data_IF_938462640736
#
_entry.id   IF_938462640736
#
_cell.length_a   1.000
_cell.length_b   1.000
_cell.length_c   1.000
_cell.angle_alpha   90.00
_cell.angle_beta   90.00
_cell.angle_gamma   90.00
#
_symmetry.space_group_name_H-M   'P 1'
#
loop_
_entity.id
_entity.type
_entity.pdbx_description
1 polymer ?
#
# COMPACT_ATOMS: atom_id res chain seq x y z
N UNK A 1 -36.58 0.30 46.37
CA UNK A 1 -36.43 0.08 44.82
C UNK A 1 -35.04 -0.16 44.82
N UNK A 2 -34.57 -1.46 45.11
CA UNK A 2 -32.90 -1.82 45.73
C UNK A 2 -32.35 -1.91 44.09
N UNK A 3 -31.10 -1.56 44.41
CA UNK A 3 -29.67 -1.44 43.26
C UNK A 3 -29.64 -2.64 42.55
N UNK A 4 -30.07 -3.62 43.64
CA UNK A 4 -29.69 -5.17 43.42
C UNK A 4 -30.58 -5.81 41.54
N UNK A 5 -31.75 -4.90 41.59
CA UNK A 5 -32.30 -5.62 40.73
C UNK A 5 -31.83 -5.03 39.26
N UNK A 6 -31.16 -4.08 39.30
CA UNK A 6 -30.66 -3.61 38.37
C UNK A 6 -29.23 -3.91 37.62
N UNK A 7 -28.06 -5.01 38.07
CA UNK A 7 -26.90 -5.38 37.89
C UNK A 7 -27.67 -6.81 36.96
N UNK A 8 -28.45 -7.67 37.42
CA UNK A 8 -28.31 -8.46 36.03
C UNK A 8 -28.77 -7.45 34.42
N UNK A 9 -30.01 -6.96 34.95
CA UNK A 9 -30.07 -5.82 33.13
C UNK A 9 -29.29 -5.07 32.49
N UNK A 10 -28.12 -4.69 33.34
CA UNK A 10 -26.95 -4.13 32.90
C UNK A 10 -25.94 -5.33 32.75
N UNK A 11 -26.03 -6.48 33.21
CA UNK A 11 -24.95 -8.09 32.63
C UNK A 11 -25.56 -7.90 31.29
N UNK A 12 -27.06 -8.34 31.22
CA UNK A 12 -27.75 -8.90 30.15
C UNK A 12 -27.32 -7.76 28.39
N UNK A 13 -27.84 -6.18 29.20
CA UNK A 13 -27.67 -5.01 27.78
C UNK A 13 -25.78 -4.86 27.45
N UNK A 14 -24.99 -5.71 28.19
CA UNK A 14 -23.77 -5.49 27.85
C UNK A 14 -22.85 -6.60 27.26
N UNK A 15 -23.98 -7.74 27.72
CA UNK A 15 -23.46 -9.64 27.16
C UNK A 15 -24.24 -8.99 26.11
N UNK A 16 -25.62 -8.96 25.53
CA UNK A 16 -26.30 -8.31 24.48
C UNK A 16 -25.76 -7.46 23.77
N UNK A 17 -24.85 -6.12 24.19
CA UNK A 17 -24.31 -5.38 23.47
C UNK A 17 -22.83 -6.00 22.78
N UNK A 18 -22.31 -7.12 23.30
CA UNK A 18 -20.84 -7.24 23.04
C UNK A 18 -21.51 -8.17 21.98
N UNK A 19 -22.28 -9.70 22.15
CA UNK A 19 -22.98 -10.16 21.21
C UNK A 19 -23.63 -9.75 19.95
N UNK A 20 -24.41 -8.60 19.83
CA UNK A 20 -24.40 -7.60 19.16
C UNK A 20 -22.96 -6.98 18.06
N UNK A 21 -22.49 -6.92 18.86
CA UNK A 21 -21.07 -5.87 18.27
C UNK A 21 -19.94 -7.14 17.96
N UNK A 22 -20.03 -8.40 18.28
CA UNK A 22 -19.05 -9.34 17.53
C UNK A 22 -20.06 -10.25 16.80
N UNK A 23 -21.35 -10.01 16.71
CA UNK A 23 -22.32 -10.25 15.55
C UNK A 23 -21.88 -9.57 14.51
N UNK A 24 -22.34 -8.29 14.42
CA UNK A 24 -21.54 -7.45 13.29
C UNK A 24 -20.28 -7.24 12.82
N UNK A 25 -19.21 -7.44 13.66
CA UNK A 25 -17.74 -7.92 13.20
C UNK A 25 -17.87 -9.04 12.53
N UNK A 26 -18.15 -10.53 13.02
CA UNK A 26 -18.12 -11.61 12.29
C UNK A 26 -18.96 -11.39 10.93
N UNK A 27 -19.71 -10.74 10.79
CA UNK A 27 -20.84 -10.42 9.33
C UNK A 27 -20.04 -9.28 8.87
N UNK A 28 -18.67 -8.59 9.16
CA UNK A 28 -18.53 -7.72 8.26
C UNK A 28 -16.93 -8.09 7.51
N UNK A 29 -17.90 -8.34 6.08
CA UNK A 29 -16.98 -8.39 4.54
C UNK A 29 -16.02 -7.00 4.41
N UNK A 30 -14.72 -7.02 3.73
CA UNK A 30 -13.97 -6.21 3.80
C UNK A 30 -14.67 -5.05 2.05
N UNK A 31 -15.67 -6.11 1.23
CA UNK A 31 -16.46 -5.36 0.33
C UNK A 31 -17.01 -4.38 0.88
N UNK A 32 -17.45 -3.95 1.76
CA UNK A 32 -18.03 -2.57 2.31
C UNK A 32 -17.37 -1.55 2.69
N UNK A 33 -15.75 -1.72 2.80
CA UNK A 33 -15.35 -0.39 2.80
C UNK A 33 -15.16 0.21 1.19
N UNK A 34 -14.93 -0.52 0.32
CA UNK A 34 -15.04 -0.46 -1.23
C UNK A 34 -16.10 -0.07 -1.61
N UNK A 35 -18.08 -0.72 -1.06
CA UNK A 35 -19.30 -0.31 -1.49
C UNK A 35 -19.68 0.78 -2.60
N UNK A 36 -18.51 1.72 -2.13
CA UNK A 36 -18.96 3.33 -2.34
C UNK A 36 -18.00 3.99 -3.90
N UNK A 37 -16.92 3.09 -3.80
CA UNK A 37 -15.80 2.97 -4.79
C UNK A 37 -16.39 2.57 -6.35
N UNK A 38 -15.02 3.82 -7.31
CA UNK A 38 -15.61 3.39 -8.93
C UNK A 38 -15.02 2.13 -8.89
N UNK A 39 -15.94 1.86 -10.58
CA UNK A 39 -15.62 0.21 -11.13
C UNK A 39 -14.49 0.63 -11.70
N UNK A 40 -13.10 -0.38 -11.25
CA UNK A 40 -11.94 -0.29 -12.36
C UNK A 40 -12.00 -0.30 -13.92
N UNK A 41 -11.83 -0.04 -14.94
CA UNK A 41 -11.40 -0.70 -16.80
C UNK A 41 -10.69 -1.61 -16.69
N UNK A 42 -10.91 -2.23 -17.40
CA UNK A 42 -10.05 -3.57 -18.29
C UNK A 42 -8.59 -3.02 -18.23
N UNK A 43 -8.24 -1.74 -18.93
CA UNK A 43 -7.50 -1.17 -19.35
C UNK A 43 -5.97 -0.89 -18.30
N UNK A 44 -7.09 -0.20 -17.22
CA UNK A 44 -5.70 0.02 -15.98
C UNK A 44 -5.76 -0.90 -15.10
N UNK A 45 -6.88 -2.16 -15.43
CA UNK A 45 -6.43 -3.51 -14.79
C UNK A 45 -5.97 -4.35 -14.85
N UNK A 46 -5.63 -4.55 -16.33
CA UNK A 46 -4.42 -5.51 -17.27
C UNK A 46 -3.22 -5.84 -17.20
N UNK A 47 -2.40 -4.59 -16.73
CA UNK A 47 -1.03 -5.35 -15.62
C UNK A 47 -1.18 -5.96 -14.53
N UNK A 48 -1.83 -6.01 -13.63
CA UNK A 48 -1.87 -6.69 -12.57
C UNK A 48 -1.85 -8.15 -12.47
N UNK A 49 -2.80 -9.06 -13.19
CA UNK A 49 -2.81 -10.29 -12.84
C UNK A 49 -1.01 -10.70 -14.01
N UNK A 50 -0.80 -10.15 -14.59
CA UNK A 50 0.95 -10.49 -15.51
C UNK A 50 1.46 -10.14 -15.09
N UNK A 51 1.51 -8.99 -13.71
CA UNK A 51 2.74 -9.08 -12.58
C UNK A 51 2.64 -9.46 -11.55
N UNK A 52 1.77 -9.98 -11.69
CA UNK A 52 1.48 -11.37 -10.26
C UNK A 52 2.03 -12.11 -10.64
N UNK A 53 1.80 -13.02 -11.99
CA UNK A 53 2.85 -14.02 -12.59
C UNK A 53 4.15 -13.95 -12.77
N UNK A 54 4.80 -12.57 -13.21
CA UNK A 54 6.54 -12.24 -12.87
C UNK A 54 6.56 -12.06 -11.38
N UNK A 55 5.68 -12.02 -10.24
CA UNK A 55 6.43 -11.56 -9.16
C UNK A 55 6.38 -13.14 -8.88
N UNK A 56 5.30 -14.44 -9.26
CA UNK A 56 5.39 -15.61 -9.09
C UNK A 56 6.57 -16.51 -9.57
N UNK A 57 6.86 -15.80 -10.38
CA UNK A 57 8.72 -16.26 -11.32
C UNK A 57 9.87 -16.28 -10.53
N UNK A 58 9.58 -14.94 -9.60
CA UNK A 58 10.85 -14.78 -8.31
C UNK A 58 10.98 -15.18 -7.58
N UNK A 59 10.12 -16.54 -7.49
CA UNK A 59 9.61 -17.65 -6.51
C UNK A 59 10.51 -19.02 -6.62
N UNK A 60 10.65 -19.28 -8.32
CA UNK A 60 10.76 -20.21 -8.82
C UNK A 60 12.89 -20.26 -8.52
N UNK A 61 13.11 -21.52 -8.69
CA UNK A 61 14.50 -21.52 -8.14
C UNK A 61 15.39 -21.82 -9.76
N UNK A 62 14.61 -22.05 -11.07
CA UNK A 62 14.86 -22.20 -11.96
C UNK A 62 13.64 -21.66 -13.06
N UNK A 63 14.04 -20.57 -13.79
CA UNK A 63 12.78 -19.99 -14.73
C UNK A 63 13.26 -20.54 -16.16
N UNK A 64 14.04 -21.72 -16.44
CA UNK A 64 13.80 -22.31 -17.74
C UNK A 64 13.05 -23.54 -17.85
N UNK A 65 12.95 -24.00 -16.36
CA UNK A 65 12.51 -25.05 -15.75
C UNK A 65 12.00 -24.89 -14.26
N UNK A 66 10.14 -24.09 -14.42
CA UNK A 66 9.53 -23.70 -13.40
C UNK A 66 8.99 -25.15 -13.02
N UNK A 67 8.74 -25.06 -11.53
CA UNK A 67 8.36 -26.34 -11.43
C UNK A 67 6.90 -25.60 -10.78
N UNK A 68 6.34 -24.84 -10.64
CA UNK A 68 5.39 -24.27 -9.66
C UNK A 68 4.58 -23.43 -10.40
N UNK A 69 4.64 -23.21 -11.84
CA UNK A 69 3.86 -22.18 -12.56
C UNK A 69 2.33 -22.90 -12.57
N UNK A 70 1.54 -21.37 -12.48
CA UNK A 70 -0.01 -21.46 -12.30
C UNK A 70 -0.28 -21.86 -14.18
N UNK A 71 -1.61 -22.14 -13.50
CA UNK A 71 -2.49 -22.47 -14.85
C UNK A 71 -2.21 -21.61 -15.95
N UNK A 72 -1.72 -22.21 -17.38
CA UNK A 72 -1.21 -21.22 -18.37
C UNK A 72 0.28 -20.74 -18.46
N UNK A 73 1.39 -21.27 -17.77
CA UNK A 73 2.63 -20.67 -16.99
C UNK A 73 2.82 -19.20 -17.16
N UNK A 74 3.78 -18.64 -16.28
CA UNK A 74 4.11 -17.52 -16.25
C UNK A 74 4.10 -16.20 -17.25
N UNK A 75 4.08 -16.73 -18.91
CA UNK A 75 4.27 -15.85 -19.68
C UNK A 75 5.44 -14.86 -19.79
N UNK A 76 6.44 -15.44 -19.64
CA UNK A 76 7.57 -14.92 -18.81
C UNK A 76 8.60 -15.39 -20.10
N UNK A 77 9.13 -14.82 -21.29
CA UNK A 77 10.56 -14.86 -21.68
C UNK A 77 12.03 -14.51 -20.72
N UNK A 78 12.29 -16.10 -20.20
CA UNK A 78 13.83 -16.33 -19.17
C UNK A 78 14.74 -15.39 -20.26
N UNK A 79 15.09 -15.49 -21.49
CA UNK A 79 15.63 -14.39 -22.00
C UNK A 79 15.37 -13.20 -21.75
N UNK A 80 14.86 -12.18 -21.74
CA UNK A 80 14.21 -10.87 -20.97
C UNK A 80 14.77 -10.16 -19.69
N UNK A 81 15.24 -11.73 -18.76
CA UNK A 81 15.38 -11.11 -17.90
C UNK A 81 17.05 -10.64 -17.20
N UNK A 82 17.01 -9.51 -16.91
CA UNK A 82 18.01 -8.81 -17.54
C UNK A 82 18.96 -9.17 -16.16
N UNK A 83 18.33 -9.03 -14.47
CA UNK A 83 18.66 -9.37 -13.16
C UNK A 83 17.88 -10.40 -12.23
N UNK A 84 18.34 -11.31 -12.01
CA UNK A 84 18.46 -11.97 -10.53
C UNK A 84 18.79 -12.01 -9.79
N UNK A 85 18.04 -11.40 -8.43
CA UNK A 85 19.27 -11.35 -7.13
C UNK A 85 19.08 -12.31 -5.79
N UNK A 86 19.46 -12.92 -5.51
CA UNK A 86 18.97 -14.07 -4.40
C UNK A 86 19.10 -13.34 -2.98
N UNK A 87 19.04 -13.90 -2.09
CA UNK A 87 19.34 -13.45 -0.67
C UNK A 87 21.09 -13.35 -0.28
N UNK A 88 21.43 -14.42 -1.17
CA UNK A 88 22.88 -13.94 -0.87
C UNK A 88 23.53 -13.18 -1.57
N UNK A 89 23.14 -12.71 -3.05
CA UNK A 89 23.44 -11.44 -3.76
C UNK A 89 23.35 -10.37 -2.87
N UNK A 90 21.70 -10.10 -2.15
CA UNK A 90 21.32 -8.77 -1.52
C UNK A 90 21.91 -8.43 -0.20
N UNK A 91 22.53 -9.96 0.54
CA UNK A 91 23.25 -10.14 2.12
C UNK A 91 22.24 -9.60 2.72
N UNK A 92 20.67 -10.26 2.70
CA UNK A 92 19.76 -10.09 3.68
C UNK A 92 19.05 -8.53 3.55
N UNK A 93 19.60 -7.40 2.91
CA UNK A 93 18.80 -5.99 2.59
C UNK A 93 18.19 -6.05 2.39
N UNK A 94 17.58 -7.12 1.07
CA UNK A 94 16.32 -6.61 0.17
C UNK A 94 15.96 -8.04 -0.06
N UNK A 95 14.54 -8.36 -0.23
CA UNK A 95 14.32 -9.71 -1.05
C UNK A 95 14.49 -10.20 -2.19
N UNK A 96 14.43 -11.80 -2.54
CA UNK A 96 15.02 -11.99 -3.87
C UNK A 96 14.15 -11.08 -4.80
N UNK A 97 14.82 -10.53 -5.69
CA UNK A 97 13.95 -9.78 -6.77
C UNK A 97 14.46 -10.11 -8.18
N UNK A 98 13.90 -9.54 -9.31
CA UNK A 98 14.01 -9.68 -10.85
C UNK A 98 13.81 -8.23 -11.81
N UNK A 99 15.14 -7.86 -12.36
CA UNK A 99 14.82 -6.99 -13.14
C UNK A 99 14.58 -7.51 -14.80
N UNK A 100 13.31 -7.42 -15.37
CA UNK A 100 12.64 -7.91 -16.45
C UNK A 100 12.25 -6.95 -17.38
N UNK A 101 12.66 -7.56 -19.12
CA UNK A 101 12.81 -6.19 -20.07
C UNK A 101 11.80 -6.35 -20.76
N UNK A 102 10.29 -6.39 -20.77
CA UNK A 102 8.77 -6.58 -20.84
C UNK A 102 9.27 -6.31 -22.06
N UNK A 103 9.46 -6.83 -23.01
CA UNK A 103 9.13 -5.83 -24.92
C UNK A 103 8.40 -5.78 -25.05
N UNK A 104 6.93 -6.63 -24.78
CA UNK A 104 5.28 -6.72 -25.69
C UNK A 104 4.95 -5.49 -24.45
N UNK A 105 5.09 -5.67 -23.89
CA UNK A 105 4.56 -4.16 -23.26
C UNK A 105 5.11 -3.00 -22.56
N UNK A 106 6.78 -2.73 -23.46
CA UNK A 106 7.35 -1.70 -23.31
C UNK A 106 7.38 -1.27 -21.94
N UNK A 107 7.79 -2.12 -21.20
CA UNK A 107 8.41 -1.91 -19.87
C UNK A 107 9.41 -2.68 -19.49
N UNK A 108 10.51 -1.86 -18.59
CA UNK A 108 10.98 -2.27 -17.36
C UNK A 108 10.42 -2.51 -16.09
N UNK A 109 10.31 -3.72 -15.66
CA UNK A 109 9.77 -4.47 -14.67
C UNK A 109 10.97 -4.82 -13.41
N UNK A 110 10.71 -3.77 -12.36
CA UNK A 110 11.52 -4.81 -11.39
C UNK A 110 10.25 -5.01 -10.45
N UNK A 111 10.32 -6.94 -10.29
CA UNK A 111 9.87 -7.53 -9.36
C UNK A 111 9.90 -7.95 -7.77
N UNK A 112 9.95 -7.64 -6.97
CA UNK A 112 10.12 -8.02 -5.84
C UNK A 112 9.48 -8.89 -4.57
N UNK A 113 10.29 -10.02 -4.62
CA UNK A 113 9.39 -11.18 -3.36
C UNK A 113 8.76 -11.16 -2.16
N UNK A 114 7.87 -11.06 -2.20
CA UNK A 114 7.57 -11.58 -0.45
C UNK A 114 8.42 -12.35 0.26
N UNK A 115 7.91 -12.32 1.80
CA UNK A 115 8.31 -12.82 2.93
C UNK A 115 8.77 -14.28 2.59
N UNK A 116 10.24 -14.76 2.47
CA UNK A 116 10.54 -16.21 2.81
C UNK A 116 10.46 -16.40 4.38
N UNK A 117 9.76 -17.42 4.82
CA UNK A 117 9.38 -17.76 5.89
C UNK A 117 10.48 -18.02 6.60
N UNK A 118 11.88 -18.78 6.23
CA UNK A 118 13.25 -19.18 6.76
C UNK A 118 14.23 -18.05 6.83
N UNK A 119 13.50 -17.08 6.38
CA UNK A 119 14.67 -15.99 5.91
C UNK A 119 14.65 -14.71 7.42
N UNK A 120 15.82 -14.99 8.52
CA UNK A 120 15.72 -13.94 9.46
C UNK A 120 15.82 -12.36 9.19
N UNK A 121 16.67 -12.12 7.82
CA UNK A 121 16.18 -10.88 7.58
C UNK A 121 14.76 -10.21 6.86
N UNK A 122 14.45 -10.66 6.48
CA UNK A 122 12.83 -10.47 6.52
C UNK A 122 12.04 -9.94 7.84
N UNK A 123 11.84 -10.61 8.57
CA UNK A 123 11.37 -10.32 9.66
C UNK A 123 12.21 -9.06 10.25
N UNK A 124 13.26 -9.31 10.61
CA UNK A 124 14.74 -7.99 11.07
C UNK A 124 14.06 -6.87 10.30
N UNK A 125 13.95 -6.58 8.79
CA UNK A 125 12.92 -5.51 7.95
C UNK A 125 11.73 -5.39 8.42
N UNK A 126 10.76 -6.03 8.57
CA UNK A 126 9.51 -5.82 9.15
C UNK A 126 9.62 -4.95 10.13
N UNK A 127 10.37 -5.44 11.11
CA UNK A 127 10.19 -4.93 12.60
C UNK A 127 11.09 -4.25 13.00
N UNK A 128 11.73 -3.53 11.98
CA UNK A 128 12.71 -2.34 11.71
C UNK A 128 11.70 -0.93 11.64
N UNK A 129 10.37 -0.65 12.24
CA UNK A 129 9.33 -0.24 12.42
C UNK A 129 9.12 0.83 13.45
N UNK A 130 9.79 1.85 14.00
CA UNK A 130 9.75 2.48 15.34
C UNK A 130 8.75 3.75 15.12
N UNK A 131 7.51 3.73 15.55
CA UNK A 131 6.87 5.05 15.31
C UNK A 131 7.75 6.40 15.19
N UNK A 132 7.56 7.39 14.41
CA UNK A 132 8.19 8.14 14.52
C UNK A 132 9.53 8.77 13.89
N UNK A 133 10.13 7.35 13.76
CA UNK A 133 11.69 7.09 13.26
C UNK A 133 11.65 7.67 12.18
N UNK A 134 11.85 7.50 11.36
CA UNK A 134 11.65 7.95 9.81
C UNK A 134 11.23 9.11 9.07
N UNK A 135 11.46 10.27 8.70
CA UNK A 135 10.30 10.72 7.88
C UNK A 135 11.33 10.70 6.06
N UNK A 136 10.38 10.74 5.34
CA UNK A 136 10.60 10.73 4.04
C UNK A 136 9.54 11.86 3.12
N UNK A 137 9.80 12.77 2.32
CA UNK A 137 9.89 13.88 1.45
C UNK A 137 8.17 14.03 1.95
N UNK A 138 8.40 14.78 3.65
CA UNK A 138 7.61 15.38 4.25
C UNK A 138 6.43 14.54 4.75
N UNK A 139 6.64 12.89 4.81
CA UNK A 139 5.62 12.50 5.63
C UNK A 139 6.39 11.47 6.30
N UNK A 140 6.13 9.94 6.76
CA UNK A 140 6.15 9.36 8.05
C UNK A 140 6.07 8.19 7.02
N UNK A 141 7.32 6.98 6.85
CA UNK A 141 7.24 5.78 6.30
C UNK A 141 7.58 4.58 7.01
N UNK A 142 7.54 3.49 6.46
CA UNK A 142 8.29 2.23 7.43
C UNK A 142 9.67 2.25 7.19
N UNK A 143 10.35 2.34 8.25
CA UNK A 143 12.08 2.55 8.26
C UNK A 143 12.68 1.32 7.43
N UNK A 144 11.97 0.19 8.08
CA UNK A 144 13.12 -1.29 7.08
C UNK A 144 12.60 -1.11 5.82
N UNK A 145 11.43 -1.39 4.98
CA UNK A 145 11.00 -1.21 3.90
C UNK A 145 11.90 0.15 3.02
N UNK A 146 11.56 1.43 4.21
CA UNK A 146 12.77 2.23 3.09
C UNK A 146 14.45 2.00 2.88
N UNK A 147 14.90 1.95 3.95
CA UNK A 147 16.08 0.98 3.79
C UNK A 147 16.43 0.29 3.11
N UNK A 148 15.53 -0.80 2.79
CA UNK A 148 15.83 -1.62 1.44
C UNK A 148 15.32 -1.21 0.11
N UNK A 149 14.55 -0.09 -0.08
CA UNK A 149 13.98 0.44 -1.06
C UNK A 149 15.85 1.47 -1.19
N UNK A 150 16.04 2.12 -0.77
CA UNK A 150 17.47 2.73 -1.12
C UNK A 150 18.63 1.92 -1.20
N UNK A 151 18.61 0.81 -0.84
CA UNK A 151 20.02 0.27 -0.56
C UNK A 151 19.74 -0.59 -2.41
N UNK A 152 18.36 -0.87 -2.52
CA UNK A 152 18.14 -1.68 -4.02
C UNK A 152 18.28 -0.98 -5.03
N UNK A 153 17.93 0.71 -4.74
CA UNK A 153 17.92 2.04 -5.75
C UNK A 153 19.32 1.94 -6.04
N UNK A 154 20.12 1.97 -4.87
CA UNK A 154 21.61 2.15 -4.94
C UNK A 154 22.37 0.84 -6.09
N UNK A 155 21.97 -0.23 -5.60
CA UNK A 155 22.48 -1.46 -6.42
C UNK A 155 22.08 -1.58 -7.95
N UNK A 156 20.46 -0.62 -8.23
CA UNK A 156 20.59 -1.42 -9.21
C UNK A 156 20.35 0.07 -10.44
N UNK A 157 20.28 1.12 -9.68
CA UNK A 157 20.15 2.54 -10.57
C UNK A 157 21.30 2.64 -11.76
N UNK A 158 22.18 2.59 -11.82
CA UNK A 158 23.32 2.49 -13.14
C UNK A 158 22.20 1.67 -14.28
N UNK A 159 21.73 -0.02 -14.15
CA UNK A 159 21.74 -0.39 -15.03
C UNK A 159 19.90 -0.50 -15.40
N UNK A 160 19.25 0.40 -14.06
CA UNK A 160 17.85 0.89 -14.41
C UNK A 160 17.72 2.06 -15.82
N UNK A 161 18.88 3.02 -15.14
CA UNK A 161 19.27 3.82 -16.38
C UNK A 161 19.54 3.48 -17.24
N UNK A 162 20.40 2.83 -17.65
CA UNK A 162 21.07 2.25 -18.94
C UNK A 162 19.60 1.83 -19.86
N UNK A 163 19.13 0.64 -19.11
CA UNK A 163 17.93 0.57 -19.60
C UNK A 163 16.69 0.84 -20.54
N UNK A 164 16.37 2.17 -19.60
CA UNK A 164 16.02 3.44 -19.53
C UNK A 164 16.21 3.94 -20.77
N UNK A 165 17.57 4.43 -20.96
CA UNK A 165 18.25 4.64 -22.10
C UNK A 165 18.19 4.41 -23.66
N UNK A 166 18.13 3.20 -23.17
CA UNK A 166 18.11 2.30 -24.50
C UNK A 166 16.64 1.92 -24.92
N UNK A 167 15.61 2.26 -23.82
CA UNK A 167 14.83 2.28 -24.51
C UNK A 167 13.81 3.08 -24.05
N UNK A 168 14.16 4.44 -24.55
CA UNK A 168 13.17 5.53 -24.72
C UNK A 168 11.83 5.63 -24.60
N UNK A 169 11.12 4.69 -24.63
CA UNK A 169 9.59 4.85 -24.77
C UNK A 169 9.24 3.85 -24.00
N UNK A 170 9.77 3.20 -23.01
CA UNK A 170 9.69 1.92 -21.93
C UNK A 170 9.30 2.62 -20.53
N UNK A 171 8.04 1.90 -19.76
CA UNK A 171 8.03 2.77 -18.55
C UNK A 171 8.73 1.64 -17.71
N UNK A 172 8.77 2.57 -16.61
CA UNK A 172 9.49 1.51 -15.51
C UNK A 172 8.15 1.33 -14.62
N UNK A 173 8.13 0.01 -14.36
CA UNK A 173 6.86 -0.54 -13.62
C UNK A 173 7.68 -1.44 -12.13
N UNK A 174 7.31 -1.01 -10.91
CA UNK A 174 8.02 -1.74 -9.91
C UNK A 174 7.17 -2.35 -9.05
N UNK A 175 7.33 -3.52 -8.80
CA UNK A 175 6.05 -4.37 -8.49
C UNK A 175 7.09 -5.64 -7.32
N UNK A 176 5.59 -5.57 -6.57
CA UNK A 176 6.25 -6.54 -5.14
C UNK A 176 4.61 -7.18 -4.43
N UNK A 177 5.10 -7.99 -4.09
CA UNK A 177 3.75 -8.96 -3.08
C UNK A 177 4.26 -8.82 -1.76
N UNK A 178 2.89 -8.74 -0.94
CA UNK A 178 3.33 -8.50 0.56
C UNK A 178 4.45 -7.68 1.23
N UNK A 179 5.55 -8.35 1.69
CA UNK A 179 6.98 -8.00 2.27
C UNK A 179 7.17 -6.52 0.67
N UNK A 180 7.75 -7.46 -0.20
CA UNK A 180 8.08 -7.09 -1.24
C UNK A 180 7.51 -5.93 -1.66
N UNK A 181 6.37 -5.55 -2.10
CA UNK A 181 5.25 -4.54 -2.04
C UNK A 181 5.40 -3.13 -1.71
N UNK A 182 5.79 -3.47 -0.15
CA UNK A 182 6.44 -2.62 0.81
C UNK A 182 7.65 -1.80 -0.14
N UNK A 183 8.75 -2.63 0.04
CA UNK A 183 9.56 -1.85 -0.71
C UNK A 183 9.62 -1.43 -2.11
N UNK A 184 8.79 -2.05 -2.76
CA UNK A 184 8.60 -1.64 -4.46
C UNK A 184 7.92 -0.10 -4.03
N UNK A 185 6.74 0.41 -3.20
CA UNK A 185 6.53 1.31 -2.75
C UNK A 185 7.16 2.58 -2.31
N UNK A 186 8.10 1.99 -1.57
CA UNK A 186 9.29 3.18 -0.81
C UNK A 186 10.38 3.07 -2.08
N UNK A 187 10.32 2.34 -2.64
CA UNK A 187 11.39 2.27 -4.32
C UNK A 187 10.48 3.45 -5.13
N UNK A 188 9.64 2.88 -5.69
CA UNK A 188 8.63 4.42 -6.42
C UNK A 188 8.80 5.59 -6.00
N UNK A 189 8.44 5.84 -4.77
CA UNK A 189 9.07 7.15 -3.77
C UNK A 189 10.62 7.68 -3.81
N UNK A 190 11.25 6.65 -3.90
CA UNK A 190 13.21 7.52 -3.99
C UNK A 190 12.97 7.13 -5.93
N UNK A 191 12.95 6.36 -6.09
CA UNK A 191 12.69 7.03 -7.98
C UNK A 191 12.31 8.49 -7.99
N UNK A 192 11.29 8.23 -7.90
CA UNK A 192 10.68 9.62 -8.38
C UNK A 192 11.26 10.82 -7.58
N UNK A 193 11.87 10.49 -6.39
CA UNK A 193 12.64 11.79 -5.85
C UNK A 193 13.85 11.91 -6.50
N UNK A 194 14.72 11.02 -7.36
CA UNK A 194 15.82 10.87 -7.70
C UNK A 194 15.50 10.25 -9.21
N UNK A 195 15.07 11.11 -9.76
CA UNK A 195 14.68 10.86 -11.45
C UNK A 195 15.91 11.47 -11.94
N UNK A 196 16.77 12.64 -11.89
CA UNK A 196 18.10 12.31 -12.54
C UNK A 196 19.09 11.67 -12.08
N UNK A 197 19.05 10.77 -11.51
CA UNK A 197 19.41 9.56 -11.90
C UNK A 197 19.38 8.25 -12.74
N UNK A 198 18.32 8.73 -13.13
CA UNK A 198 17.36 7.68 -13.92
C UNK A 198 17.78 8.51 -15.25
N UNK A 199 18.45 9.78 -15.71
CA UNK A 199 18.13 9.58 -17.03
C UNK A 199 17.10 10.49 -17.47
N UNK A 200 16.46 11.51 -16.58
CA UNK A 200 15.67 11.98 -15.95
C UNK A 200 14.09 11.96 -17.27
N UNK A 201 13.68 10.48 -16.47
CA UNK A 201 12.44 9.64 -16.82
C UNK A 201 11.50 9.94 -16.08
N UNK A 202 10.64 10.77 -17.12
CA UNK A 202 9.12 11.24 -16.43
C UNK A 202 8.33 10.55 -15.87
N UNK A 203 7.63 11.42 -14.50
CA UNK A 203 7.22 10.93 -13.65
C UNK A 203 5.66 10.13 -13.80
N UNK A 204 5.11 10.26 -15.31
CA UNK A 204 4.15 9.65 -15.58
C UNK A 204 4.33 7.75 -16.42
N UNK A 205 5.85 8.15 -16.36
CA UNK A 205 6.46 6.75 -16.93
C UNK A 205 6.70 5.77 -15.86
N UNK A 206 6.74 6.43 -14.76
CA UNK A 206 6.82 5.50 -13.72
C UNK A 206 5.76 5.04 -12.53
N UNK A 207 5.59 3.82 -12.75
CA UNK A 207 4.46 3.01 -12.09
C UNK A 207 5.05 1.81 -11.42
N UNK A 208 4.21 1.90 -9.87
CA UNK A 208 4.21 0.92 -9.06
C UNK A 208 2.92 -0.34 -9.03
N UNK A 209 2.80 -0.78 -9.06
CA UNK A 209 1.86 -1.84 -8.56
C UNK A 209 2.18 -3.10 -7.08
N UNK A 210 1.79 -2.25 -6.24
CA UNK A 210 2.05 -2.88 -4.51
C UNK A 210 0.82 -4.41 -4.66
N UNK A 211 1.09 -5.39 -4.46
CA UNK A 211 0.15 -6.81 -4.85
C UNK A 211 -0.28 -7.19 -3.06
N UNK A 212 -1.23 -6.76 -1.95
CA UNK A 212 -0.88 -7.01 -0.83
C UNK A 212 -0.01 -6.65 0.00
N UNK A 213 -0.38 -4.61 0.40
CA UNK A 213 0.69 -4.59 0.56
C UNK A 213 0.73 -4.21 2.02
N UNK A 214 1.78 -4.27 2.68
CA UNK A 214 1.69 -3.49 4.35
C UNK A 214 1.67 -1.83 4.39
N UNK A 215 0.96 -1.54 5.51
CA UNK A 215 0.44 -0.34 5.97
C UNK A 215 2.29 0.40 5.66
N UNK A 216 2.83 1.34 4.99
CA UNK A 216 4.19 1.40 4.73
C UNK A 216 4.49 3.37 4.42
N UNK A 217 3.40 4.35 4.68
CA UNK A 217 3.28 5.55 3.96
C UNK A 217 2.31 6.43 4.87
N UNK A 218 2.50 7.53 5.54
CA UNK A 218 1.83 8.34 6.07
C UNK A 218 0.68 8.86 5.01
N UNK A 219 -0.46 9.20 5.50
CA UNK A 219 -1.70 9.38 4.37
C UNK A 219 -1.50 10.49 3.06
N UNK A 220 -0.57 11.48 3.81
CA UNK A 220 -0.12 12.47 2.86
C UNK A 220 0.27 12.12 2.10
N UNK A 221 1.28 10.94 2.00
CA UNK A 221 2.21 10.17 1.21
C UNK A 221 1.27 9.34 0.29
N UNK A 222 0.63 8.56 0.50
CA UNK A 222 0.17 7.86 0.24
C UNK A 222 -0.80 8.55 -0.95
N UNK A 223 -1.72 9.82 -0.43
CA UNK A 223 -2.24 11.04 -2.03
C UNK A 223 -1.32 10.81 -2.57
N UNK A 224 -0.37 11.77 -1.95
CA UNK A 224 0.31 12.23 -2.83
C UNK A 224 1.32 11.59 -4.15
N UNK A 225 1.37 10.46 -4.14
CA UNK A 225 1.62 9.44 -4.66
C UNK A 225 0.88 8.37 -5.62
N UNK A 226 -0.50 8.38 -5.17
CA UNK A 226 -1.73 7.88 -5.97
C UNK A 226 -1.71 8.24 -7.14
N UNK A 227 -0.84 8.76 -8.06
CA UNK A 227 -0.72 9.00 -9.67
C UNK A 227 0.70 7.60 -9.97
N UNK A 228 1.14 7.37 -8.91
CA UNK A 228 2.16 6.39 -9.33
C UNK A 228 2.37 4.83 -8.76
N UNK A 229 0.91 4.90 -7.24
CA UNK A 229 1.54 3.72 -6.68
C UNK A 229 -0.10 3.25 -7.00
N UNK A 230 0.09 2.04 -7.31
CA UNK A 230 -1.31 1.33 -7.15
C UNK A 230 -1.10 -0.32 -6.26
N UNK A 231 -2.25 0.08 -5.18
CA UNK A 231 -2.29 -1.44 -4.44
C UNK A 231 -3.53 -1.78 -4.48
N UNK A 232 -2.90 -3.08 -4.51
CA UNK A 232 -3.71 -4.44 -5.20
C UNK A 232 -4.08 -4.96 -3.77
N UNK A 233 -5.46 -5.23 -3.40
CA UNK A 233 -5.80 -5.88 -2.58
C UNK A 233 -6.69 -7.04 -2.72
N UNK A 234 -6.80 -8.44 -2.70
CA UNK A 234 -7.84 -9.08 -2.91
C UNK A 234 -8.87 -9.52 -1.74
N UNK A 235 -10.27 -9.45 -1.56
CA UNK A 235 -11.15 -9.26 -0.67
C UNK A 235 -10.54 -9.48 1.05
N UNK A 236 -10.66 -9.95 2.37
CA UNK A 236 -10.34 -9.99 3.49
C UNK A 236 -8.99 -9.66 3.45
N UNK A 237 -8.15 -9.90 3.03
CA UNK A 237 -6.44 -9.85 2.99
C UNK A 237 -6.33 -8.46 4.12
N UNK A 238 -5.75 -9.16 5.64
CA UNK A 238 -5.36 -8.65 6.74
C UNK A 238 -4.67 -7.53 6.82
N UNK A 239 -3.51 -7.84 5.67
CA UNK A 239 -2.06 -7.22 5.70
C UNK A 239 -2.22 -5.23 5.36
N UNK A 240 -3.10 -4.96 4.56
CA UNK A 240 -3.37 -3.81 4.15
C UNK A 240 -4.13 -2.83 5.06
N UNK A 241 -4.66 -3.59 6.02
CA UNK A 241 -5.69 -3.45 6.77
C UNK A 241 -4.64 -3.51 8.80
N UNK A 242 -4.29 -3.73 8.85
CA UNK A 242 -3.47 -4.48 10.58
C UNK A 242 -2.67 -3.34 10.78
N UNK A 243 -2.29 -2.96 12.12
CA UNK A 243 -1.86 -2.02 12.76
C UNK A 243 -0.91 -2.84 13.21
N UNK A 244 -1.15 -3.71 13.76
CA UNK A 244 -0.41 -5.01 14.78
C UNK A 244 0.77 -5.09 13.86
N UNK A 245 1.76 -4.88 14.85
CA UNK A 245 3.30 -5.09 13.96
C UNK A 245 3.19 -6.94 13.28
N UNK A 246 4.06 -7.44 12.72
CA UNK A 246 3.37 -8.37 12.07
C UNK A 246 4.43 -9.67 12.22
N UNK A 247 5.36 -9.48 13.64
CA UNK A 247 5.73 -10.28 14.19
C UNK A 247 4.37 -10.76 14.97
N UNK A 248 3.42 -10.30 15.85
CA UNK A 248 2.33 -10.57 16.34
C UNK A 248 1.58 -10.94 15.53
N UNK A 249 1.49 -10.89 14.50
CA UNK A 249 0.66 -11.54 13.75
C UNK A 249 1.25 -13.08 13.65
N UNK A 250 2.22 -12.77 13.18
CA UNK A 250 2.92 -14.43 13.16
C UNK A 250 3.45 -14.95 14.01
N UNK A 251 3.28 -14.62 15.23
CA UNK A 251 3.38 -15.55 16.60
C UNK A 251 2.26 -15.51 16.80
N UNK A 252 0.56 -14.61 16.76
CA UNK A 252 -0.05 -15.25 16.97
C UNK A 252 -1.18 -16.50 15.94
N UNK A 253 -0.61 -16.55 14.63
CA UNK A 253 -0.85 -17.07 13.57
C UNK A 253 -0.51 -19.41 13.71
N UNK A 254 0.44 -18.94 14.44
CA UNK A 254 1.27 -20.03 14.79
C UNK A 254 1.18 -20.67 16.50
N UNK A 255 0.50 -19.36 17.18
CA UNK A 255 0.34 -19.58 19.00
C UNK A 255 -0.74 -19.52 18.87
N UNK A 256 -2.04 -20.18 18.39
CA UNK A 256 -3.36 -20.09 18.72
C UNK A 256 -3.98 -18.74 18.07
N UNK A 257 -5.37 -19.11 17.16
CA UNK A 257 -6.29 -18.44 16.47
C UNK A 257 -7.08 -17.32 17.80
N UNK A 258 -6.91 -17.52 18.99
CA UNK A 258 -7.81 -16.83 19.94
C UNK A 258 -6.97 -15.64 20.41
N UNK A 259 -5.42 -15.46 20.25
CA UNK A 259 -4.85 -14.44 20.51
C UNK A 259 -4.85 -13.61 19.32
N UNK A 260 -5.41 -13.71 18.35
CA UNK A 260 -5.38 -13.32 17.28
C UNK A 260 -6.60 -12.43 17.07
N UNK A 261 -7.82 -13.08 17.64
CA UNK A 261 -9.04 -12.60 17.84
C UNK A 261 -9.33 -11.72 18.71
N UNK A 262 -8.45 -11.84 20.01
CA UNK A 262 -8.36 -10.60 21.12
C UNK A 262 -7.50 -9.40 20.97
N UNK A 263 -6.21 -9.71 19.93
CA UNK A 263 -5.53 -8.71 19.84
C UNK A 263 -6.32 -7.75 18.60
N UNK A 264 -6.69 -8.37 17.43
CA UNK A 264 -7.62 -7.82 16.82
C UNK A 264 -9.16 -7.17 17.43
N UNK A 265 -9.54 -7.40 18.47
CA UNK A 265 -10.60 -6.78 19.49
C UNK A 265 -9.95 -5.70 19.94
N UNK A 266 -8.65 -5.57 20.35
CA UNK A 266 -8.03 -4.38 21.08
C UNK A 266 -8.06 -3.32 20.18
N UNK A 267 -6.80 -3.47 18.90
CA UNK A 267 -6.82 -2.74 17.74
C UNK A 267 -8.33 -2.03 17.22
N UNK A 268 -9.85 -2.89 17.24
CA UNK A 268 -11.05 -2.58 16.82
C UNK A 268 -11.41 -1.12 18.24
N UNK A 269 -11.44 -1.55 19.68
CA UNK A 269 -11.54 -0.65 20.51
C UNK A 269 -10.95 0.65 20.41
N UNK A 270 -10.22 0.99 19.49
CA UNK A 270 -9.24 2.36 19.66
C UNK A 270 -10.78 3.34 19.04
N UNK A 271 -11.10 4.07 19.19
CA UNK A 271 -11.68 4.82 18.42
C UNK A 271 -11.37 5.56 17.27
N UNK A 272 -12.37 5.77 16.08
CA UNK A 272 -11.25 6.09 15.20
C UNK A 272 -11.01 7.44 15.12
N UNK A 273 -11.53 8.36 15.74
CA UNK A 273 -11.35 9.95 15.77
C UNK A 273 -9.62 9.72 16.24
N UNK A 274 -9.56 9.07 17.17
CA UNK A 274 -7.92 8.70 18.11
C UNK A 274 -6.82 8.02 17.15
N UNK A 275 -7.30 7.30 15.92
CA UNK A 275 -6.46 6.45 14.94
C UNK A 275 -6.51 7.75 13.81
N UNK A 276 -6.96 8.46 13.72
CA UNK A 276 -7.51 9.56 12.34
C UNK A 276 -6.59 10.61 13.02
N UNK A 277 -6.12 11.58 13.89
CA UNK A 277 -5.36 12.05 14.59
C UNK A 277 -4.21 11.92 14.49
N UNK A 278 -3.54 10.16 14.56
CA UNK A 278 -2.06 10.75 14.56
C UNK A 278 -0.82 10.54 13.28
N UNK A 279 -0.31 11.82 13.18
CA UNK A 279 0.41 11.78 11.27
C UNK A 279 1.65 10.58 11.53
N UNK A 280 1.33 10.05 12.20
CA UNK A 280 2.45 8.83 11.68
C UNK A 280 2.18 7.48 11.65
N UNK A 281 1.19 7.13 11.84
CA UNK A 281 0.05 6.04 11.38
C UNK A 281 0.07 5.84 10.09
N UNK A 282 0.84 5.14 9.72
CA UNK A 282 1.11 4.21 8.14
C UNK A 282 -0.09 3.58 7.67
N UNK A 283 0.12 3.75 6.59
CA UNK A 283 -1.59 3.18 5.55
C UNK A 283 -0.92 2.46 4.51
N UNK A 284 -1.93 1.75 3.71
CA UNK A 284 -1.27 1.43 2.20
C UNK A 284 -1.38 2.75 1.45
N UNK A 285 -0.62 2.31 0.44
CA UNK A 285 0.59 3.10 -0.36
C UNK A 285 -0.92 3.53 -1.58
N UNK A 286 -0.73 4.75 -2.04
CA UNK A 286 -1.39 5.22 -3.57
C UNK A 286 -2.67 5.01 -3.66
N UNK A 287 -3.10 4.53 -4.91
CA UNK A 287 -4.95 4.12 -5.12
C UNK A 287 -4.75 2.79 -4.92
N UNK A 288 -6.04 2.54 -4.39
CA UNK A 288 -6.67 1.01 -4.06
C UNK A 288 -7.05 0.61 -5.36
N UNK A 289 -6.93 -0.68 -5.47
CA UNK A 289 -7.62 -1.49 -6.31
C UNK A 289 -7.88 -2.90 -5.10
N UNK A 290 -9.46 -2.86 -4.88
CA UNK A 290 -9.87 -3.94 -3.90
C UNK A 290 -10.68 -4.95 -5.08
N UNK A 291 -9.92 -5.86 -5.15
CA UNK A 291 -11.01 -7.63 -6.04
C UNK A 291 -11.43 -8.14 -5.04
N UNK A 292 -13.04 -7.65 -4.98
CA UNK A 292 -14.52 -8.58 -4.61
C UNK A 292 -15.23 -8.98 -5.36
N UNK A 293 -14.89 -10.70 -4.47
CA UNK A 293 -15.68 -11.96 -5.28
C UNK A 293 -16.14 -12.75 -4.30
N UNK A 294 -16.70 -12.01 -3.03
CA UNK A 294 -17.50 -12.54 -1.56
C UNK A 294 -18.74 -11.08 -1.07
N UNK A 295 -19.76 -12.30 -0.91
CA UNK A 295 -20.52 -10.98 -0.12
C UNK A 295 -20.91 -11.78 1.30
N UNK A 296 -21.12 -10.66 2.02
CA UNK A 296 -21.90 -11.41 3.46
C UNK A 296 -22.96 -12.19 3.23
N UNK A 297 -23.60 -13.14 3.90
CA UNK A 297 -24.18 -14.19 4.14
C UNK A 297 -24.91 -15.04 3.15
N UNK A 298 -24.03 -14.89 2.10
CA UNK A 298 -24.03 -15.80 0.89
C UNK A 298 -22.65 -17.07 0.47
N UNK A 299 -23.33 -18.24 0.28
CA UNK A 299 -22.39 -19.08 -0.08
C UNK A 299 -21.49 -19.67 -1.21
N UNK A 300 -20.97 -19.53 -1.32
CA UNK A 300 -19.61 -19.27 -2.09
C UNK A 300 -18.81 -18.06 -3.09
N UNK A 301 -18.26 -18.27 -3.85
CA UNK A 301 -17.31 -16.94 -4.73
C UNK A 301 -18.37 -16.36 -6.10
N UNK A 302 -18.44 -15.00 -5.83
CA UNK A 302 -19.11 -14.84 -7.18
C UNK A 302 -17.87 -14.24 -8.17
N UNK A 303 -18.79 -14.08 -9.53
CA UNK A 303 -17.49 -13.10 -10.69
C UNK A 303 -17.19 -12.05 -9.68
N UNK A 304 -15.20 -11.83 -9.95
CA UNK A 304 -14.80 -10.91 -8.95
C UNK A 304 -15.34 -9.29 -9.62
N UNK A 305 -15.30 -8.40 -8.88
CA UNK A 305 -15.63 -7.22 -9.24
C UNK A 305 -14.39 -6.38 -8.84
N UNK A 306 -13.51 -5.66 -9.61
CA UNK A 306 -12.70 -4.76 -8.74
C UNK A 306 -13.08 -3.09 -8.86
N UNK A 307 -13.01 -2.57 -7.41
CA UNK A 307 -12.89 -1.10 -7.39
C UNK A 307 -12.03 -0.76 -7.06
N UNK A 308 -11.88 0.43 -7.50
CA UNK A 308 -10.58 1.46 -7.26
C UNK A 308 -11.02 2.63 -6.81
N UNK A 309 -10.56 3.50 -5.74
CA UNK A 309 -10.04 5.04 -4.73
C UNK A 309 -9.01 5.09 -4.51
N UNK A 310 -9.01 6.61 -4.42
CA UNK A 310 -7.96 7.05 -3.48
C UNK A 310 -8.56 7.34 -1.99
N UNK A 311 -8.55 5.87 -1.23
CA UNK A 311 -9.36 6.36 0.20
C UNK A 311 -8.79 7.75 1.17
N UNK A 312 -9.26 8.49 0.91
CA UNK A 312 -8.90 9.42 2.15
C UNK A 312 -10.23 9.46 3.50
N UNK A 313 -11.14 9.25 3.41
CA UNK A 313 -12.29 8.98 4.07
C UNK A 313 -12.44 7.44 4.21
N UNK A 314 -12.85 6.73 5.37
CA UNK A 314 -12.47 5.71 5.87
C UNK A 314 -11.29 4.46 5.74
N UNK A 315 -10.18 5.12 4.76
CA UNK A 315 -8.71 5.10 4.94
C UNK A 315 -8.45 2.94 4.93
N UNK A 316 -9.04 2.32 4.22
CA UNK A 316 -9.32 0.42 4.03
C UNK A 316 -8.97 0.20 5.08
N UNK A 317 -8.90 0.51 6.94
CA UNK A 317 -8.59 0.38 8.04
C UNK A 317 -8.89 -0.80 8.41
N UNK A 318 -10.07 -1.09 8.90
CA UNK A 318 -11.26 -1.83 9.14
C UNK A 318 -10.52 -3.39 9.03
N UNK A 319 -10.29 -3.50 10.27
CA UNK A 319 -9.71 -5.14 10.40
C UNK A 319 -11.05 -6.43 9.95
N UNK A 320 -10.99 -6.93 9.27
CA UNK A 320 -11.72 -8.20 8.93
C UNK A 320 -11.24 -9.02 9.64
N UNK A 321 -12.24 -10.05 10.24
CA UNK A 321 -11.74 -11.22 11.00
C UNK A 321 -12.36 -12.49 9.84
N UNK A 322 -11.81 -13.02 8.79
CA UNK A 322 -11.70 -14.14 8.22
C UNK A 322 -11.05 -14.99 8.21
N UNK A 323 -11.55 -16.41 7.86
CA UNK A 323 -11.11 -17.53 7.27
C UNK A 323 -10.10 -17.47 6.41
N UNK A 324 -10.37 -16.70 5.47
CA UNK A 324 -9.61 -16.88 4.31
C UNK A 324 -8.42 -15.76 4.31
N UNK A 325 -8.59 -15.02 4.90
CA UNK A 325 -7.44 -13.52 5.33
C UNK A 325 -6.43 -14.31 4.74
N UNK A 326 -5.34 -14.95 4.95
CA UNK A 326 -3.96 -15.73 4.35
C UNK A 326 -4.49 -16.51 3.19
N UNK A 327 -5.42 -16.93 2.60
CA UNK A 327 -5.87 -17.19 0.94
C UNK A 327 -5.73 -16.18 0.46
N UNK A 328 -6.64 -15.09 0.77
CA UNK A 328 -6.49 -13.34 0.21
C UNK A 328 -5.59 -12.95 -0.06
N UNK A 329 -4.45 -12.89 1.34
CA UNK A 329 -2.96 -12.75 1.26
C UNK A 329 -2.23 -13.49 -0.10
N UNK A 330 -2.40 -15.08 0.00
CA UNK A 330 -1.67 -15.04 -1.17
C UNK A 330 -1.66 -15.27 -2.68
N UNK A 331 -0.57 -14.21 -3.25
CA UNK A 331 -0.18 -13.98 -4.66
C UNK A 331 -0.88 -14.77 -5.93
N UNK A 332 -0.86 -15.96 -5.45
CA UNK A 332 -1.61 -17.74 -6.59
C UNK A 332 -3.44 -17.09 -6.49
N UNK A 333 -4.08 -16.92 -4.96
CA UNK A 333 -5.18 -16.33 -5.13
C UNK A 333 -5.28 -14.96 -6.10
N UNK A 334 -4.45 -13.99 -5.60
CA UNK A 334 -4.57 -12.98 -6.10
C UNK A 334 -4.19 -12.84 -7.91
N UNK A 335 -3.46 -13.57 -8.23
CA UNK A 335 -3.03 -13.72 -9.58
C UNK A 335 -4.51 -14.60 -10.30
N UNK A 336 -5.11 -15.46 -9.42
CA UNK A 336 -6.00 -16.41 -10.19
C UNK A 336 -7.62 -15.34 -10.24
N UNK A 337 -7.43 -14.65 -9.16
CA UNK A 337 -8.86 -14.12 -9.16
C UNK A 337 -8.80 -12.53 -9.45
N UNK A 338 -7.84 -12.04 -10.32
CA UNK A 338 -7.70 -10.67 -11.14
C UNK A 338 -7.40 -11.20 -12.57
N UNK A 339 -7.10 -11.98 -12.67
CA UNK A 339 -7.27 -12.59 -13.86
C UNK A 339 -8.40 -12.79 -14.41
N UNK A 340 -9.31 -13.92 -13.71
CA UNK A 340 -10.81 -13.94 -14.36
C UNK A 340 -11.30 -12.26 -13.38
N UNK A 341 -11.11 -11.42 -13.14
CA UNK A 341 -11.84 -10.07 -12.96
C UNK A 341 -11.33 -9.72 -14.32
N UNK A 342 -10.15 -10.06 -14.78
CA UNK A 342 -9.85 -8.89 -16.14
C UNK A 342 -10.69 -9.71 -17.47
N UNK A 343 -10.98 -11.00 -17.87
CA UNK A 343 -11.30 -11.63 -18.45
C UNK A 343 -12.73 -11.33 -18.51
N UNK A 344 -13.75 -11.06 -17.59
CA UNK A 344 -14.77 -10.83 -16.82
C UNK A 344 -15.04 -9.14 -17.43
N UNK A 345 -13.78 -8.33 -16.99
CA UNK A 345 -14.00 -7.24 -17.97
C UNK A 345 -13.98 -7.27 -19.54
N UNK A 346 -13.24 -7.86 -19.95
CA UNK A 346 -12.83 -7.61 -21.26
C UNK A 346 -14.43 -8.77 -22.07
N UNK A 347 -14.72 -9.40 -21.79
CA UNK A 347 -16.33 -10.08 -22.10
C UNK A 347 -17.11 -9.11 -22.46
N UNK A 348 -17.59 -8.62 -20.83
CA UNK A 348 -18.51 -7.29 -21.46
C UNK A 348 -18.10 -6.29 -22.27
N UNK A 349 -16.84 -5.93 -22.43
CA UNK A 349 -16.51 -4.92 -23.38
C UNK A 349 -16.70 -5.08 -24.85
N UNK A 350 -15.94 -6.85 -25.26
CA UNK A 350 -16.73 -7.24 -26.09
C UNK A 350 -17.86 -6.98 -26.28
N UNK A 351 -19.00 -7.93 -25.59
CA UNK A 351 -20.18 -7.89 -25.65
C UNK A 351 -21.17 -6.65 -26.04
N UNK A 352 -20.78 -5.38 -25.92
CA UNK A 352 -20.87 -4.72 -26.01
C UNK A 352 -20.47 -3.65 -27.15
N UNK A 353 -19.61 -4.51 -28.07
CA UNK A 353 -19.22 -3.76 -29.17
C UNK A 353 -18.64 -2.26 -29.75
N UNK A 354 -18.44 -1.83 -28.19
CA UNK A 354 -17.74 -0.68 -28.13
C UNK A 354 -16.88 -0.46 -29.06
N UNK A 355 -16.70 0.79 -30.00
CA UNK A 355 -15.43 0.84 -31.53
C UNK A 355 -14.08 1.31 -30.90
N UNK A 356 -13.18 1.31 -31.26
CA UNK A 356 -11.88 1.44 -30.83
C UNK A 356 -11.83 2.97 -30.25
N UNK A 357 -12.29 4.02 -31.10
CA UNK A 357 -12.21 5.52 -31.11
C UNK A 357 -12.87 5.67 -30.02
N UNK A 358 -14.22 5.28 -29.23
CA UNK A 358 -14.93 4.97 -28.46
C UNK A 358 -14.16 4.91 -26.97
N UNK A 359 -13.10 3.91 -27.07
CA UNK A 359 -12.29 3.42 -26.14
C UNK A 359 -11.39 4.23 -25.87
N UNK A 360 -10.67 4.48 -26.78
CA UNK A 360 -9.69 5.76 -26.58
C UNK A 360 -10.19 7.37 -25.68
N UNK A 361 -11.56 7.65 -25.92
CA UNK A 361 -12.10 8.54 -25.68
C UNK A 361 -12.69 8.37 -24.21
N UNK A 362 -12.96 7.24 -24.05
CA UNK A 362 -13.42 6.91 -22.40
C UNK A 362 -12.20 6.99 -21.99
N UNK A 363 -11.10 6.20 -21.96
CA UNK A 363 -9.29 6.22 -21.32
C UNK A 363 -9.13 7.49 -21.15
N UNK A 364 -9.42 8.79 -22.11
CA UNK A 364 -8.92 10.04 -21.82
C UNK A 364 -10.02 10.58 -21.11
N UNK A 365 -11.23 9.77 -20.83
CA UNK A 365 -12.27 10.80 -19.76
C UNK A 365 -11.90 10.21 -18.25
N UNK A 366 -11.61 9.18 -18.23
CA UNK A 366 -11.09 7.83 -17.10
C UNK A 366 -10.06 8.69 -16.36
N UNK A 367 -8.65 8.77 -17.14
CA UNK A 367 -7.82 9.64 -16.67
C UNK A 367 -7.97 11.05 -16.53
N UNK A 368 -8.73 11.93 -16.69
CA UNK A 368 -9.14 13.35 -16.29
C UNK A 368 -9.75 13.24 -15.20
N UNK A 369 -11.05 12.37 -14.66
CA UNK A 369 -11.98 11.62 -13.35
C UNK A 369 -10.58 11.15 -12.48
N UNK A 370 -9.85 10.16 -12.99
CA UNK A 370 -8.80 10.06 -11.91
C UNK A 370 -7.76 11.18 -11.48
N UNK A 371 -7.66 12.02 -12.19
CA UNK A 371 -6.93 13.45 -11.89
C UNK A 371 -8.11 14.72 -11.15
N UNK A 372 -9.12 14.27 -11.34
CA UNK A 372 -9.79 15.25 -10.40
C UNK A 372 -10.62 14.50 -8.88
N UNK A 373 -10.23 13.34 -9.12
CA UNK A 373 -10.27 12.63 -7.71
C UNK A 373 -9.67 12.58 -7.19
N UNK A 374 -8.31 12.57 -7.67
CA UNK A 374 -6.74 12.51 -6.62
C UNK A 374 -6.93 13.84 -6.15
N UNK A 375 -7.26 15.02 -6.85
CA UNK A 375 -7.21 16.61 -6.53
C UNK A 375 -8.10 16.67 -5.43
N UNK A 376 -9.72 16.03 -5.49
CA UNK A 376 -10.41 16.03 -4.34
C UNK A 376 -9.56 15.16 -3.27
N UNK A 377 -9.06 14.25 -3.80
CA UNK A 377 -8.43 13.27 -2.70
C UNK A 377 -7.55 13.99 -1.64
N UNK A 378 -6.72 15.07 -2.78
CA UNK A 378 -5.67 15.83 -2.23
C UNK A 378 -6.28 17.25 -0.88
N UNK A 379 -7.14 18.23 -1.64
CA UNK A 379 -7.88 18.71 -0.83
C UNK A 379 -8.41 18.37 0.22
N UNK A 380 -8.90 17.21 0.42
CA UNK A 380 -9.64 16.32 1.84
C UNK A 380 -8.38 15.77 3.07
N UNK A 381 -7.67 15.73 2.54
CA UNK A 381 -6.36 15.10 3.49
C UNK A 381 -5.78 16.49 3.98
N UNK A 382 -5.71 17.69 3.29
CA UNK A 382 -5.30 18.89 3.93
C UNK A 382 -6.37 19.12 4.77
N UNK A 383 -7.60 19.27 4.19
CA UNK A 383 -8.97 19.56 5.27
C UNK A 383 -8.63 18.76 6.48
N UNK A 384 -8.03 17.13 6.62
CA UNK A 384 -8.27 16.66 7.31
C UNK A 384 -6.55 16.94 8.13
N UNK A 385 -5.83 17.52 7.75
CA UNK A 385 -4.37 18.10 8.33
C UNK A 385 -4.55 19.14 8.88
N UNK A 386 -5.72 19.96 9.68
CA UNK A 386 -5.58 21.25 10.16
C UNK A 386 -4.32 20.89 11.85
N UNK A 387 -3.54 21.95 11.56
CA UNK A 387 -2.50 21.87 12.31
C UNK A 387 -2.51 23.09 13.44
N UNK A 388 -2.44 22.68 14.59
CA UNK A 388 -1.82 23.64 15.64
C UNK A 388 -2.28 23.32 17.34
N UNK A 389 -2.11 22.35 17.87
CA UNK A 389 -1.95 22.07 19.58
C UNK A 389 -1.02 20.70 19.92
N UNK A 390 0.08 21.51 20.08
CA UNK A 390 0.92 20.35 20.95
C UNK A 390 0.16 19.77 22.61
N UNK A 391 1.00 18.33 22.32
CA UNK A 391 1.35 18.12 23.17
C UNK A 391 1.74 16.52 22.80
N UNK A 392 2.62 15.95 23.39
CA UNK A 392 2.71 13.74 23.27
C UNK A 392 1.69 13.87 23.91
N UNK A 393 0.68 12.64 23.87
CA UNK A 393 0.32 11.94 24.38
C UNK A 393 0.97 10.76 25.32
N UNK A 394 1.18 10.51 26.48
CA UNK A 394 1.50 9.52 26.76
C UNK A 394 0.96 8.20 27.03
N UNK A 395 1.15 7.76 25.62
CA UNK A 395 0.39 6.77 25.76
C UNK A 395 1.36 5.41 24.95
N UNK A 396 2.74 5.50 25.55
CA UNK A 396 3.61 4.26 24.99
C UNK A 396 3.88 3.75 26.80
N UNK A 397 3.48 2.58 26.36
CA UNK A 397 3.60 1.75 27.80
C UNK A 397 4.93 0.99 27.62
N UNK A 398 5.89 1.81 28.48
CA UNK A 398 6.50 1.64 30.07
C UNK A 398 7.44 2.56 29.66
N UNK A 399 7.68 3.24 31.00
CA UNK A 399 8.41 4.22 31.96
C UNK A 399 9.64 3.08 32.72
N UNK A 400 10.73 3.69 32.72
CA UNK A 400 11.68 4.01 33.87
C UNK A 400 13.23 5.11 33.38
N UNK A 401 12.74 5.69 33.61
CA UNK A 401 13.49 7.06 34.38
C UNK A 401 14.80 7.68 33.93
N UNK A 402 15.54 8.92 34.40
CA UNK A 402 15.65 9.88 33.81
C UNK A 402 17.08 10.32 33.89
N UNK A 403 18.03 11.21 33.33
CA UNK A 403 18.79 12.50 33.55
C UNK A 403 19.00 13.49 32.24
N UNK A 404 18.68 14.34 32.85
CA UNK A 404 18.80 15.80 32.18
C UNK A 404 19.71 16.20 30.91
N UNK A 405 19.09 17.37 30.43
CA UNK A 405 19.72 19.00 29.93
C UNK A 405 20.36 19.08 28.70
N UNK A 406 19.44 20.08 28.36
CA UNK A 406 20.49 21.28 27.23
C UNK A 406 20.91 21.22 25.99
N UNK A 407 20.86 21.79 24.27
CA UNK A 407 20.53 23.31 24.50
C UNK A 407 20.41 23.04 23.03
N UNK A 408 19.59 24.31 22.25
CA UNK A 408 20.00 24.99 21.25
C UNK A 408 20.55 24.76 20.04
N UNK A 409 20.04 25.49 18.94
CA UNK A 409 20.10 25.42 17.36
C UNK A 409 21.15 26.67 17.49
N UNK A 410 21.45 26.60 15.66
CA UNK A 410 21.40 26.71 14.60
C UNK A 410 21.83 26.68 13.36
N UNK A 411 21.16 26.73 12.07
CA UNK A 411 21.24 27.23 11.01
C UNK A 411 22.10 26.63 9.62
N UNK A 412 20.97 26.06 8.67
CA UNK A 412 21.26 26.30 7.01
C UNK A 412 22.39 26.35 6.37
N UNK A 413 22.56 26.12 4.37
CA UNK A 413 21.85 25.86 3.51
C UNK A 413 22.48 24.76 2.19
N UNK A 414 21.37 24.31 1.55
CA UNK A 414 21.46 24.92 0.33
C UNK A 414 21.15 23.84 -0.84
N UNK A 415 20.25 23.19 -0.62
CA UNK A 415 19.19 22.62 -1.37
C UNK A 415 18.19 23.17 -2.36
N UNK A 416 18.44 24.64 -2.89
CA UNK A 416 18.03 25.69 -3.63
C UNK A 416 17.01 25.94 -4.67
N UNK A 417 16.66 24.15 -5.30
CA UNK A 417 16.05 24.47 -6.37
C UNK A 417 14.48 23.36 -6.25
N UNK A 418 14.32 22.72 -5.25
CA UNK A 418 13.10 22.33 -4.65
C UNK A 418 12.12 23.29 -4.03
N UNK A 419 13.05 24.23 -3.62
CA UNK A 419 11.80 25.45 -3.13
C UNK A 419 11.10 26.36 -3.90
N UNK A 420 11.34 26.47 -5.24
CA UNK A 420 10.52 27.40 -6.31
C UNK A 420 9.41 26.75 -6.85
N UNK A 421 8.94 25.50 -6.53
CA UNK A 421 7.26 24.89 -7.15
C UNK A 421 6.97 24.93 -5.95
N UNK A 422 7.17 24.65 -4.73
CA UNK A 422 6.18 24.53 -3.04
C UNK A 422 5.93 25.54 -2.92
N UNK A 423 7.03 26.70 -2.92
CA UNK A 423 6.43 27.65 -2.33
C UNK A 423 5.75 28.76 -2.88
N UNK A 424 5.49 28.35 -4.01
CA UNK A 424 4.26 29.37 -4.86
C UNK A 424 3.15 28.85 -4.89
N UNK A 425 3.01 27.60 -4.08
CA UNK A 425 1.55 27.14 -4.06
C UNK A 425 0.96 27.49 -2.68
N UNK A 426 2.07 27.47 -1.58
CA UNK A 426 1.95 28.03 -0.27
C UNK A 426 1.86 29.32 0.06
N UNK A 427 2.22 30.02 -0.84
CA UNK A 427 1.68 31.99 -0.52
C UNK A 427 0.23 31.94 -1.24
N UNK A 428 -0.10 31.60 -2.29
CA UNK A 428 -1.41 31.78 -2.32
C UNK A 428 -2.76 31.28 -1.22
N UNK A 429 -2.40 30.25 -0.09
CA UNK A 429 -2.90 30.01 0.84
C UNK A 429 -3.06 29.97 2.08
N UNK A 430 -1.85 30.71 2.27
CA UNK A 430 -1.70 31.39 3.93
C UNK A 430 -0.74 32.18 4.07
N UNK A 431 -0.60 33.12 4.72
CA UNK A 431 0.35 34.15 5.41
C UNK A 431 1.10 33.81 6.76
N UNK A 432 2.34 34.59 6.59
CA UNK A 432 3.39 33.85 7.99
C UNK A 432 2.69 35.83 8.53
N UNK A 433 2.36 35.27 10.23
CA UNK A 433 2.51 36.00 11.32
C UNK A 433 3.86 36.48 11.78
N UNK A 434 4.05 37.78 12.50
CA UNK A 434 4.92 37.72 13.19
C UNK A 434 6.34 37.19 13.66
N UNK A 435 5.66 36.27 14.16
CA UNK A 435 6.25 34.66 14.75
C UNK A 435 6.56 33.81 13.94
N UNK A 436 6.49 33.85 12.37
CA UNK A 436 7.09 32.83 11.57
C UNK A 436 5.89 31.88 11.48
N UNK A 437 5.30 31.69 12.18
CA UNK A 437 4.04 30.49 11.97
C UNK A 437 3.01 30.74 10.52
N UNK A 438 2.71 29.93 9.96
CA UNK A 438 1.84 29.81 8.57
C UNK A 438 0.31 29.82 9.34
N UNK A 439 -0.46 30.82 9.05
CA UNK A 439 -1.85 31.01 8.85
C UNK A 439 -2.51 31.08 8.06
N UNK A 440 -3.66 30.53 7.66
CA UNK A 440 -4.43 30.87 6.65
C UNK A 440 -4.63 32.27 6.11
N UNK A 441 -4.74 32.37 5.13
CA UNK A 441 -5.12 34.30 4.46
C UNK A 441 -6.64 34.07 4.50
N UNK A 442 -7.05 35.33 5.39
CA UNK A 442 -8.74 35.63 5.51
C UNK A 442 -9.41 36.00 4.37
#
# INVERSE_FOLDING_TARGET
MSLACCIPVLECVYCLACARWAWQRCLYTAGHDSETWGLASADEFEPVPRLCRLILAVYEDDLDHPQWAPPGGYGINPRWVVHRKTYEDTQGRAPTYLIYLDHDHAEVALAIRGLHMAKESDYAMLLDNRLGRRKFDGGYVHNGLLKAAEWLFEAECDVLRDLLEKNANYTLTLTGHSLGSGVAAMLAMVVVQNRERLGNVERKRIRCFAIAPARCMSLNLAVRYADVINSVVLQDDFLPRTATPLEDIFKSLFCLPCLLCLRCMKDTCIPEYVKLRDPRRLYAPGRLYHIVERKPFRCGRFPPVVRTAVPVDGRFEHIVLSCNATTDHAIIWIERESQRALDLMLERERSMEIPTQQRMERQKTLAKEHDKELEAALRRAVTLEVPDAYTPSPYGTFDKDPTSMAEESPVSSSSDQRRLSWDRLIERVFEKDESGQMVPRR
#
